data_IF_606030082558
#
_entry.id   IF_606030082558
#
_cell.length_a   1.000
_cell.length_b   1.000
_cell.length_c   1.000
_cell.angle_alpha   90.00
_cell.angle_beta   90.00
_cell.angle_gamma   90.00
#
_symmetry.space_group_name_H-M   'P 1'
#
loop_
_entity.id
_entity.type
_entity.pdbx_description
1 polymer ?
#
# COMPACT_ATOMS: atom_id res chain seq x y z
N UNK A 1 21.10 -15.66 54.06
CA UNK A 1 20.41 -15.92 53.09
C UNK A 1 21.14 -15.23 51.69
N UNK A 2 20.80 -16.64 51.06
CA UNK A 2 20.96 -16.59 49.68
C UNK A 2 22.35 -15.98 48.79
N UNK A 3 22.90 -16.39 48.66
CA UNK A 3 23.38 -17.02 47.25
C UNK A 3 23.75 -15.70 45.85
N UNK A 4 24.91 -15.77 46.08
CA UNK A 4 26.10 -15.95 44.62
C UNK A 4 25.49 -15.07 43.69
N UNK A 5 26.71 -14.27 43.48
CA UNK A 5 27.28 -14.12 42.60
C UNK A 5 26.39 -13.71 40.93
N UNK A 6 26.83 -12.64 40.52
CA UNK A 6 28.21 -12.58 39.59
C UNK A 6 27.96 -11.82 39.08
N UNK A 7 29.10 -10.85 38.70
CA UNK A 7 29.32 -9.99 37.27
C UNK A 7 28.07 -9.42 36.78
N UNK A 8 28.22 -8.22 36.80
CA UNK A 8 28.96 -7.37 35.34
C UNK A 8 28.56 -7.90 33.95
N UNK A 9 28.14 -6.64 33.00
CA UNK A 9 28.00 -6.70 31.72
C UNK A 9 26.26 -7.52 30.92
N UNK A 10 25.58 -6.47 30.67
CA UNK A 10 24.78 -6.35 29.63
C UNK A 10 24.28 -5.37 29.68
N UNK A 11 24.39 -4.19 28.44
CA UNK A 11 24.18 -3.61 27.82
C UNK A 11 22.74 -3.03 27.52
N UNK A 12 21.90 -2.29 27.76
CA UNK A 12 20.08 -2.09 27.68
C UNK A 12 20.25 -1.61 26.11
N UNK A 13 19.83 -2.27 25.21
CA UNK A 13 19.14 -1.81 23.74
C UNK A 13 18.13 -2.11 24.11
N UNK A 14 17.12 -1.02 24.19
CA UNK A 14 15.92 -0.73 23.80
C UNK A 14 15.39 -0.87 22.06
N UNK A 15 15.34 -2.26 21.67
CA UNK A 15 14.89 -1.93 20.13
C UNK A 15 13.47 -2.40 19.96
N UNK A 16 12.65 -2.16 20.87
CA UNK A 16 11.28 -2.15 20.72
C UNK A 16 10.47 -1.29 20.93
N UNK A 17 9.98 -0.82 19.55
CA UNK A 17 8.62 0.34 19.57
C UNK A 17 7.38 -0.81 19.70
N UNK A 18 6.96 -0.80 20.63
CA UNK A 18 5.86 -1.50 21.01
C UNK A 18 4.56 -0.94 19.87
N UNK A 19 4.55 -1.50 18.96
CA UNK A 19 3.50 -1.47 18.21
C UNK A 19 2.12 -2.36 18.79
N UNK A 20 1.13 -2.09 19.40
CA UNK A 20 0.03 -3.26 19.42
C UNK A 20 -0.05 -3.93 18.41
N UNK A 21 0.32 -5.35 18.55
CA UNK A 21 0.16 -5.86 17.37
C UNK A 21 -1.19 -6.69 17.43
N UNK A 22 -2.27 -5.98 17.70
CA UNK A 22 -3.62 -6.56 17.25
C UNK A 22 -4.02 -7.26 16.02
N UNK A 23 -2.77 -7.21 15.15
CA UNK A 23 -3.28 -8.29 13.56
C UNK A 23 -2.28 -9.18 13.34
N UNK A 24 -2.71 -10.14 14.02
CA UNK A 24 -1.92 -11.95 13.53
C UNK A 24 -2.43 -11.90 12.12
N UNK A 25 -1.81 -11.26 11.49
CA UNK A 25 -1.96 -11.49 9.78
C UNK A 25 -1.25 -12.73 9.50
N UNK A 26 -1.04 -13.80 9.82
CA UNK A 26 -0.41 -15.00 9.79
C UNK A 26 -0.06 -14.83 7.94
N UNK A 27 0.89 -14.49 7.70
CA UNK A 27 1.87 -14.44 6.63
C UNK A 27 2.27 -16.17 6.52
N UNK A 28 0.91 -16.83 6.52
CA UNK A 28 1.27 -18.63 5.86
C UNK A 28 2.40 -18.66 4.72
N UNK A 29 2.22 -17.69 3.96
CA UNK A 29 3.56 -17.31 2.88
C UNK A 29 4.71 -17.65 3.64
N UNK A 30 5.55 -18.71 3.82
CA UNK A 30 7.00 -19.22 3.99
C UNK A 30 8.09 -18.15 3.50
N UNK A 31 8.03 -17.50 4.31
CA UNK A 31 9.20 -16.30 4.14
C UNK A 31 9.80 -16.22 2.74
N UNK A 32 9.92 -15.92 1.52
CA UNK A 32 9.85 -15.42 0.23
C UNK A 32 11.15 -14.63 0.75
N UNK A 33 11.20 -13.99 1.66
CA UNK A 33 12.15 -13.12 2.70
C UNK A 33 13.83 -13.71 3.12
N UNK A 34 13.53 -14.70 3.50
CA UNK A 34 14.41 -15.35 4.73
C UNK A 34 14.38 -14.55 6.24
N UNK A 35 15.15 -14.94 6.80
CA UNK A 35 14.81 -14.31 7.98
C UNK A 35 14.89 -12.86 8.22
N UNK A 36 14.59 -11.53 7.66
CA UNK A 36 14.49 -10.64 7.10
C UNK A 36 13.20 -10.19 7.31
N UNK A 37 12.93 -9.28 8.70
CA UNK A 37 11.65 -8.58 8.62
C UNK A 37 11.31 -7.33 7.76
N UNK A 38 10.28 -7.13 7.36
CA UNK A 38 9.98 -5.78 6.06
C UNK A 38 9.77 -4.50 6.73
N UNK A 39 9.58 -4.59 8.06
CA UNK A 39 9.75 -3.26 8.80
C UNK A 39 11.02 -2.82 8.55
N UNK A 40 12.52 -3.83 9.02
CA UNK A 40 13.58 -3.60 8.92
C UNK A 40 14.20 -2.73 7.56
N UNK A 41 14.10 -3.88 6.63
CA UNK A 41 14.15 -3.06 4.97
C UNK A 41 13.70 -1.99 4.91
N UNK A 42 12.25 -1.63 5.27
CA UNK A 42 11.66 -0.35 5.16
C UNK A 42 12.42 1.08 6.32
N UNK A 43 12.94 0.61 7.26
CA UNK A 43 13.69 1.30 7.92
C UNK A 43 15.06 2.01 7.49
N UNK A 44 15.63 0.94 7.28
CA UNK A 44 17.06 0.80 6.29
C UNK A 44 16.91 1.47 4.84
N UNK A 45 15.61 1.27 4.54
CA UNK A 45 15.63 2.06 2.85
C UNK A 45 15.06 3.82 3.74
N UNK A 46 14.06 4.23 4.49
CA UNK A 46 14.29 5.41 4.72
C UNK A 46 15.63 6.40 5.08
N UNK A 47 16.73 5.75 5.81
CA UNK A 47 17.68 5.71 6.44
C UNK A 47 18.80 6.05 5.13
N UNK A 48 18.41 5.47 4.15
CA UNK A 48 19.21 5.10 3.17
C UNK A 48 18.89 6.35 2.33
N UNK A 49 17.70 6.97 1.98
CA UNK A 49 17.35 8.53 1.69
C UNK A 49 17.09 9.14 2.65
N UNK A 50 18.19 9.31 3.64
CA UNK A 50 18.45 9.97 4.84
C UNK A 50 17.53 11.13 4.88
N UNK A 51 15.58 10.23 5.30
CA UNK A 51 14.55 10.90 5.87
C UNK A 51 14.88 11.13 7.52
N UNK A 52 14.36 12.17 7.66
CA UNK A 52 14.44 12.48 9.16
C UNK A 52 15.91 11.94 10.12
N UNK A 53 16.67 12.04 9.41
CA UNK A 53 18.28 11.42 10.23
C UNK A 53 18.39 11.72 11.49
N UNK A 54 18.18 13.48 11.50
CA UNK A 54 18.25 14.14 13.31
C UNK A 54 17.45 13.57 14.36
N UNK A 55 16.18 12.71 13.67
CA UNK A 55 15.40 12.20 14.82
C UNK A 55 15.47 10.28 14.64
N UNK A 56 16.01 10.21 14.06
CA UNK A 56 16.26 8.55 13.83
C UNK A 56 16.41 7.78 15.35
N UNK A 57 15.95 6.84 15.44
CA UNK A 57 15.95 6.20 16.61
C UNK A 57 15.35 6.54 18.13
N UNK A 58 14.65 7.80 17.38
CA UNK A 58 14.21 8.36 18.66
C UNK A 58 12.72 8.19 18.58
N UNK A 59 11.90 8.59 19.75
CA UNK A 59 10.34 8.17 19.61
C UNK A 59 9.79 9.07 18.94
N UNK A 60 10.24 10.45 18.35
CA UNK A 60 9.93 11.33 17.38
C UNK A 60 10.30 11.32 16.29
N UNK A 61 11.22 10.15 15.65
CA UNK A 61 11.32 9.55 14.49
C UNK A 61 10.49 9.82 13.46
N UNK A 62 9.92 10.47 12.47
CA UNK A 62 8.90 9.84 11.56
C UNK A 62 9.70 10.56 9.99
N UNK A 63 9.88 9.42 9.25
CA UNK A 63 10.71 9.90 7.84
C UNK A 63 9.91 10.43 6.98
N UNK A 64 8.65 10.26 7.20
CA UNK A 64 7.44 10.85 6.40
C UNK A 64 7.13 12.42 6.42
N UNK A 65 7.95 12.66 7.84
CA UNK A 65 7.24 13.82 8.91
C UNK A 65 8.10 15.15 7.82
N UNK A 66 8.88 14.98 7.56
CA UNK A 66 9.70 15.78 6.42
C UNK A 66 8.86 16.48 5.43
N UNK A 67 8.02 15.26 4.53
CA UNK A 67 7.09 15.39 2.92
C UNK A 67 5.64 15.74 3.36
N UNK A 68 5.48 15.18 4.57
CA UNK A 68 4.15 15.32 5.26
C UNK A 68 3.73 16.28 6.33
N UNK A 69 3.08 16.93 6.44
CA UNK A 69 2.56 18.16 6.99
C UNK A 69 1.23 18.00 8.24
N UNK A 70 1.28 18.27 8.98
CA UNK A 70 0.03 18.15 9.41
C UNK A 70 -1.43 18.80 9.12
N UNK A 71 -2.23 18.04 8.99
CA UNK A 71 -2.94 18.38 8.13
C UNK A 71 -3.55 18.59 6.21
N UNK A 72 -2.33 18.18 6.39
CA UNK A 72 -2.40 17.60 4.77
C UNK A 72 -3.25 16.63 4.65
N UNK A 73 -3.77 16.67 3.18
CA UNK A 73 -4.69 15.12 2.41
C UNK A 73 -3.32 14.23 1.98
N UNK A 74 -3.69 13.34 2.22
CA UNK A 74 -2.58 12.37 1.60
C UNK A 74 -3.22 11.27 1.05
N UNK A 75 -2.69 10.77 0.10
CA UNK A 75 -2.52 9.92 -0.89
C UNK A 75 -1.62 8.62 -0.99
N UNK A 76 -2.24 7.41 -0.26
CA UNK A 76 -0.94 5.86 -0.39
C UNK A 76 -2.16 5.29 -1.72
N UNK A 77 -1.35 5.19 -3.06
CA UNK A 77 -1.39 4.64 -4.41
C UNK A 77 -0.25 3.15 -3.94
N UNK A 78 -0.77 2.21 -3.21
CA UNK A 78 -0.57 0.61 -3.92
C UNK A 78 -0.29 0.22 -5.03
N UNK A 79 0.18 -0.72 -5.07
CA UNK A 79 -0.13 -1.36 -6.50
C UNK A 79 -1.17 -2.87 -6.22
N UNK A 80 -2.11 -2.70 -6.67
CA UNK A 80 -2.81 -3.53 -7.12
C UNK A 80 -3.55 -4.39 -8.44
N UNK A 81 -2.92 -4.93 -9.31
CA UNK A 81 -2.83 -5.57 -10.56
C UNK A 81 -3.85 -6.27 -10.76
N UNK A 82 -4.06 -7.42 -10.12
CA UNK A 82 -4.86 -8.38 -10.28
C UNK A 82 -5.24 -9.27 -9.24
N UNK A 83 -6.55 -9.45 -9.03
CA UNK A 83 -6.49 -10.80 -7.78
C UNK A 83 -5.92 -12.15 -8.24
N UNK A 84 -5.86 -12.40 -9.56
CA UNK A 84 -5.64 -13.37 -10.17
C UNK A 84 -3.96 -13.27 -10.74
N UNK A 85 -3.16 -14.39 -10.56
CA UNK A 85 -2.11 -14.53 -11.29
C UNK A 85 -1.91 -15.65 -12.47
N UNK A 86 -2.07 -15.43 -13.51
CA UNK A 86 -2.07 -16.45 -15.03
C UNK A 86 -1.18 -17.17 -15.07
N UNK A 87 0.12 -17.27 -14.59
CA UNK A 87 1.46 -18.26 -14.00
C UNK A 87 0.86 -18.62 -13.23
N UNK A 88 0.43 -19.18 -12.50
CA UNK A 88 0.08 -20.05 -11.58
C UNK A 88 0.95 -19.36 -10.30
N UNK A 89 1.39 -18.69 -10.39
CA UNK A 89 2.54 -18.28 -9.09
C UNK A 89 1.94 -17.32 -8.11
N UNK A 90 2.52 -17.11 -6.90
CA UNK A 90 1.64 -16.34 -5.94
C UNK A 90 1.03 -14.44 -6.54
N UNK A 91 1.04 -14.20 -5.99
CA UNK A 91 0.46 -12.08 -6.21
C UNK A 91 1.45 -11.62 -6.12
N UNK A 92 2.41 -11.96 -5.06
CA UNK A 92 3.57 -11.03 -4.96
C UNK A 92 3.97 -9.92 -5.88
N UNK A 93 3.65 -10.43 -7.16
CA UNK A 93 4.39 -9.34 -8.33
C UNK A 93 3.09 -8.36 -8.62
N UNK A 94 1.82 -9.05 -8.37
CA UNK A 94 0.52 -7.90 -9.00
C UNK A 94 0.20 -7.21 -8.02
N UNK A 95 0.68 -7.09 -6.26
CA UNK A 95 0.05 -6.23 -5.24
C UNK A 95 0.94 -5.97 -4.10
N UNK A 96 0.81 -4.98 -3.42
CA UNK A 96 2.00 -4.27 -2.66
C UNK A 96 1.22 -5.18 -1.42
N UNK A 97 2.73 -6.25 -0.83
CA UNK A 97 3.06 -6.61 0.84
C UNK A 97 1.93 -5.56 1.33
N UNK A 98 0.90 -6.05 2.27
CA UNK A 98 -0.18 -5.59 3.02
C UNK A 98 0.41 -5.28 4.49
N UNK A 99 1.87 -6.02 4.65
CA UNK A 99 2.55 -5.50 6.03
C UNK A 99 3.30 -4.38 5.78
N UNK A 100 4.08 -4.59 4.45
CA UNK A 100 4.64 -2.73 3.18
C UNK A 100 3.59 -1.39 3.88
N UNK A 101 2.66 -2.14 3.39
CA UNK A 101 1.72 -0.78 3.15
C UNK A 101 1.40 -0.09 4.70
N UNK A 102 0.57 -1.59 5.82
CA UNK A 102 0.66 -1.27 7.35
C UNK A 102 1.84 -0.38 7.47
N UNK A 103 3.02 -0.17 7.23
CA UNK A 103 3.89 0.46 7.91
C UNK A 103 3.85 1.74 7.66
N UNK A 104 3.92 1.89 6.10
CA UNK A 104 3.90 3.03 5.63
C UNK A 104 2.21 3.97 6.38
N UNK A 105 1.33 3.61 6.27
CA UNK A 105 0.20 3.82 6.91
C UNK A 105 0.39 4.39 8.05
N UNK A 106 1.17 3.53 8.90
CA UNK A 106 1.29 4.18 10.38
C UNK A 106 2.19 5.10 10.06
N UNK A 107 2.93 5.28 9.95
CA UNK A 107 4.33 6.42 9.54
C UNK A 107 3.34 7.91 9.23
N UNK A 108 2.25 7.59 8.04
CA UNK A 108 1.71 8.67 7.77
C UNK A 108 1.12 9.29 8.93
N UNK A 109 0.05 8.26 9.24
CA UNK A 109 -0.65 8.79 10.60
C UNK A 109 -0.33 9.68 11.23
N UNK A 110 1.00 8.66 11.82
CA UNK A 110 2.20 10.22 12.97
C UNK A 110 2.61 11.64 12.56
N UNK A 111 2.20 11.51 11.05
CA UNK A 111 2.47 13.08 10.41
C UNK A 111 1.12 13.75 10.73
N UNK A 112 0.30 13.14 11.24
CA UNK A 112 -1.14 13.54 11.57
C UNK A 112 -2.10 14.73 10.31
N UNK A 113 -2.13 13.76 9.31
CA UNK A 113 -2.85 14.52 8.46
C UNK A 113 -4.46 14.53 8.30
N UNK A 114 -5.07 15.42 7.96
CA UNK A 114 -6.12 15.63 8.06
C UNK A 114 -7.23 14.41 7.33
N UNK A 115 -6.40 14.38 5.93
CA UNK A 115 -7.57 12.95 5.38
C UNK A 115 -6.09 11.86 4.95
N UNK A 116 -6.64 10.75 4.93
CA UNK A 116 -5.81 10.04 3.66
C UNK A 116 -6.56 9.31 3.35
N UNK A 117 -6.40 8.97 1.55
CA UNK A 117 -6.93 7.78 0.79
C UNK A 117 -6.17 6.93 -0.04
N UNK A 118 -6.54 5.96 0.41
CA UNK A 118 -5.87 4.66 0.03
C UNK A 118 -6.35 4.21 -1.21
N UNK A 119 -5.52 4.07 -2.47
CA UNK A 119 -6.49 3.11 -3.04
C UNK A 119 -5.63 3.10 -4.29
N UNK A 120 -5.91 2.63 -5.41
CA UNK A 120 -5.33 2.21 -6.98
C UNK A 120 -6.57 2.00 -8.17
N UNK A 121 -6.01 1.86 -9.19
CA UNK A 121 -7.18 1.58 -10.74
C UNK A 121 -6.67 0.07 -11.21
N UNK A 122 -6.58 -0.92 -10.53
CA UNK A 122 -6.48 -2.66 -10.81
C UNK A 122 -6.81 -2.41 -12.47
N UNK A 123 -6.67 -3.80 -13.01
CA UNK A 123 -6.84 -3.69 -14.73
C UNK A 123 -8.52 -4.15 -14.72
N UNK A 124 -9.22 -3.54 -15.64
CA UNK A 124 -10.72 -3.69 -15.81
C UNK A 124 -11.49 -5.01 -15.42
N UNK A 125 -10.29 -6.37 -15.31
CA UNK A 125 -11.06 -7.81 -15.05
C UNK A 125 -10.50 -8.36 -13.43
N UNK A 126 -10.03 -7.30 -12.88
CA UNK A 126 -9.77 -7.88 -11.65
C UNK A 126 -10.90 -7.11 -10.31
N UNK A 127 -11.33 -8.49 -9.88
CA UNK A 127 -12.43 -8.73 -8.57
C UNK A 127 -11.36 -8.04 -7.89
N UNK A 128 -12.24 -6.80 -7.47
CA UNK A 128 -11.07 -6.18 -6.12
C UNK A 128 -11.48 -6.67 -4.50
N UNK A 129 -12.62 -7.31 -4.21
CA UNK A 129 -13.13 -8.15 -3.81
C UNK A 129 -11.65 -9.16 -2.84
N UNK A 130 -11.95 -10.14 -3.96
CA UNK A 130 -10.87 -11.33 -4.27
C UNK A 130 -9.60 -10.94 -4.24
N UNK A 131 -9.51 -9.92 -4.80
CA UNK A 131 -7.56 -9.20 -4.39
C UNK A 131 -7.56 -8.73 -2.79
N UNK A 132 -8.47 -8.21 -2.07
CA UNK A 132 -8.34 -8.07 -0.61
C UNK A 132 -8.14 -9.14 0.19
N UNK A 133 -9.07 -10.18 -0.31
CA UNK A 133 -9.04 -11.62 0.58
C UNK A 133 -7.76 -11.82 -0.04
N UNK A 134 -7.68 -12.13 -0.54
CA UNK A 134 -6.18 -13.09 -1.09
C UNK A 134 -4.85 -12.64 -0.85
N UNK A 135 -4.87 -10.87 -0.79
CA UNK A 135 -3.47 -10.60 -0.60
C UNK A 135 -3.34 -9.82 0.90
N UNK A 136 -4.84 -10.68 1.89
CA UNK A 136 -4.48 -10.16 3.33
C UNK A 136 -4.88 -8.49 3.78
N UNK A 137 -5.69 -7.97 2.92
CA UNK A 137 -6.07 -6.29 2.93
C UNK A 137 -7.34 -6.50 3.75
N UNK A 138 -8.21 -7.74 3.34
CA UNK A 138 -9.46 -6.91 4.39
C UNK A 138 -9.73 -6.91 5.91
N UNK A 139 -8.55 -7.68 6.42
CA UNK A 139 -7.80 -7.62 8.39
C UNK A 139 -7.65 -6.32 8.24
N UNK A 140 -6.39 -5.80 7.17
CA UNK A 140 -6.13 -4.59 7.25
C UNK A 140 -6.98 -3.16 7.19
N UNK A 141 -7.87 -3.40 6.40
CA UNK A 141 -8.77 -2.36 6.01
C UNK A 141 -10.14 -1.97 7.16
N UNK A 142 -10.96 -3.53 8.21
CA UNK A 142 -11.09 -3.33 8.77
C UNK A 142 -10.50 -2.42 10.37
N UNK A 143 -9.17 -2.85 10.48
CA UNK A 143 -8.85 -2.22 11.63
C UNK A 143 -8.70 -0.56 11.43
N UNK A 144 -7.77 -0.04 10.19
CA UNK A 144 -7.21 1.00 9.81
C UNK A 144 -9.28 2.07 9.54
N UNK A 145 -10.53 1.24 9.09
CA UNK A 145 -11.56 1.92 9.24
C UNK A 145 -11.94 2.30 10.41
N UNK A 146 -11.80 0.99 11.72
CA UNK A 146 -12.69 1.49 13.05
C UNK A 146 -11.63 2.05 14.28
N UNK A 147 -10.48 2.43 13.33
CA UNK A 147 -9.90 3.24 14.46
C UNK A 147 -9.43 4.74 13.99
N UNK A 148 -9.62 4.55 12.68
CA UNK A 148 -9.29 5.75 12.08
C UNK A 148 -10.79 6.47 10.86
N UNK A 149 -11.28 7.14 11.54
CA UNK A 149 -12.42 7.76 10.51
C UNK A 149 -12.03 8.15 9.36
N UNK A 150 -10.50 9.10 9.40
CA UNK A 150 -10.18 9.80 8.40
C UNK A 150 -10.06 9.31 7.07
N UNK A 151 -9.49 8.05 7.28
CA UNK A 151 -8.87 7.03 6.55
C UNK A 151 -9.83 6.35 5.41
N UNK A 152 -10.17 6.72 4.24
CA UNK A 152 -10.63 6.29 2.87
C UNK A 152 -10.04 5.26 2.07
N UNK A 153 -11.32 4.35 1.97
CA UNK A 153 -9.99 3.08 0.48
C UNK A 153 -10.90 3.17 -0.42
N UNK A 154 -10.49 3.61 -1.79
CA UNK A 154 -11.09 3.23 -2.70
C UNK A 154 -10.29 2.63 -4.17
N UNK A 155 -11.14 2.48 -4.71
CA UNK A 155 -11.17 1.81 -6.34
C UNK A 155 -11.18 3.03 -7.63
N UNK A 156 -10.32 3.31 -7.68
CA UNK A 156 -10.61 4.80 -8.87
C UNK A 156 -10.76 4.19 -9.90
N UNK A 157 -11.33 3.15 -10.30
CA UNK A 157 -11.85 2.34 -11.37
C UNK A 157 -13.43 3.46 -11.88
N UNK A 158 -13.48 4.17 -12.64
CA UNK A 158 -14.83 4.26 -13.39
C UNK A 158 -15.37 3.04 -13.77
N UNK A 159 -15.18 2.01 -14.17
CA UNK A 159 -15.04 1.07 -15.31
C UNK A 159 -14.74 -0.29 -14.67
N UNK A 160 -15.55 -1.02 -14.94
CA UNK A 160 -15.07 -2.21 -14.76
C UNK A 160 -15.91 -3.61 -15.91
N UNK A 161 -14.69 -4.56 -15.92
CA UNK A 161 -15.24 -5.95 -17.07
C UNK A 161 -16.40 -6.22 -16.07
N UNK A 162 -17.55 -6.59 -16.60
CA UNK A 162 -18.94 -7.52 -16.49
C UNK A 162 -18.70 -8.65 -15.84
N UNK A 163 -18.80 -9.27 -14.85
CA UNK A 163 -18.54 -10.67 -14.53
C UNK A 163 -19.07 -12.03 -15.52
N UNK A 164 -20.01 -11.60 -16.26
CA UNK A 164 -20.35 -12.53 -17.44
C UNK A 164 -20.10 -12.72 -18.93
N UNK A 165 -18.63 -12.34 -18.92
CA UNK A 165 -17.84 -12.68 -19.91
C UNK A 165 -18.60 -12.63 -21.32
N UNK A 166 -19.15 -11.21 -20.98
CA UNK A 166 -19.46 -10.13 -22.94
C UNK A 166 -18.64 -8.74 -22.47
N UNK A 167 -17.92 -8.69 -23.03
CA UNK A 167 -17.35 -7.18 -23.84
C UNK A 167 -17.84 -5.94 -22.81
N UNK A 168 -18.95 -6.33 -22.10
CA UNK A 168 -19.75 -5.37 -21.28
C UNK A 168 -19.11 -4.61 -20.06
N UNK A 169 -19.14 -3.55 -19.49
CA UNK A 169 -18.78 -2.78 -18.92
C UNK A 169 -19.74 -2.19 -17.90
N UNK A 170 -19.44 -2.69 -16.25
CA UNK A 170 -20.34 -2.14 -15.45
C UNK A 170 -19.13 -0.90 -15.36
N UNK A 171 -20.23 0.09 -14.74
CA UNK A 171 -19.89 1.44 -14.18
C UNK A 171 -20.27 1.04 -12.75
N UNK A 172 -19.14 1.86 -12.01
CA UNK A 172 -18.83 2.04 -10.95
C UNK A 172 -19.68 3.37 -10.91
N UNK A 173 -19.73 3.26 -8.87
CA UNK A 173 -20.20 4.46 -8.34
C UNK A 173 -19.03 5.93 -8.55
N UNK A 174 -17.77 5.65 -8.67
CA UNK A 174 -17.11 6.38 -9.06
C UNK A 174 -16.73 7.36 -9.74
N UNK A 175 -17.36 7.52 -10.62
CA UNK A 175 -17.73 8.12 -12.14
C UNK A 175 -18.15 9.40 -11.87
N UNK A 176 -18.91 9.90 -10.39
CA UNK A 176 -18.84 11.13 -9.72
C UNK A 176 -17.64 11.65 -9.94
N UNK A 177 -16.89 10.94 -8.74
CA UNK A 177 -15.11 11.12 -8.44
C UNK A 177 -14.09 11.47 -9.13
N UNK A 178 -15.06 11.11 -11.15
CA UNK A 178 -14.11 11.48 -11.75
C UNK A 178 -14.24 12.74 -12.81
N UNK A 179 -12.51 12.99 -13.26
CA UNK A 179 -13.16 13.91 -14.56
C UNK A 179 -12.67 13.02 -16.24
N UNK A 180 -13.15 13.68 -17.08
CA UNK A 180 -12.82 12.96 -18.44
C UNK A 180 -11.73 14.26 -18.93
N UNK A 181 -10.65 13.86 -18.94
CA UNK A 181 -9.30 14.68 -19.47
C UNK A 181 -9.57 14.41 -20.96
N UNK A 182 -9.56 15.02 -21.72
CA UNK A 182 -9.25 15.14 -23.46
C UNK A 182 -8.10 15.58 -23.77
N UNK A 183 -6.89 14.98 -24.13
CA UNK A 183 -5.80 15.80 -24.94
C UNK A 183 -6.07 16.52 -26.15
N UNK A 184 -7.07 15.90 -27.19
CA UNK A 184 -7.22 16.33 -28.14
C UNK A 184 -6.03 16.07 -29.17
N UNK A 185 -5.56 17.12 -29.49
CA UNK A 185 -4.38 17.52 -30.52
C UNK A 185 -3.33 18.01 -29.71
N UNK A 186 -3.24 17.78 -28.87
CA UNK A 186 -1.97 17.89 -27.73
C UNK A 186 -1.30 16.93 -27.34
N UNK A 187 -2.14 15.82 -27.69
CA UNK A 187 -2.18 14.34 -27.51
C UNK A 187 -0.58 14.48 -28.32
N UNK A 188 0.81 13.97 -27.31
CA UNK A 188 1.63 13.40 -27.92
C UNK A 188 1.35 11.84 -29.09
N UNK A 189 0.51 11.41 -28.86
CA UNK A 189 -0.20 10.12 -29.80
C UNK A 189 -0.77 10.83 -31.28
N UNK A 190 -1.25 11.73 -30.89
CA UNK A 190 -1.99 12.58 -32.36
C UNK A 190 -1.07 12.55 -33.55
N UNK A 191 0.31 12.12 -33.75
CA UNK A 191 1.14 12.60 -35.05
C UNK A 191 1.12 10.56 -35.40
N UNK A 192 0.26 9.95 -34.64
CA UNK A 192 0.06 8.68 -34.91
C UNK A 192 -1.03 8.18 -34.75
N UNK A 193 -1.95 9.13 -34.42
CA UNK A 193 -3.49 8.73 -34.09
C UNK A 193 -4.33 7.91 -35.77
N UNK A 194 -4.31 7.94 -36.75
CA UNK A 194 -4.46 7.80 -38.34
C UNK A 194 -3.84 6.00 -37.95
N UNK A 195 -2.65 5.47 -37.05
CA UNK A 195 -2.53 4.41 -37.51
C UNK A 195 -3.31 3.49 -36.33
N UNK A 196 -4.47 4.10 -35.19
CA UNK A 196 -4.89 3.32 -34.48
C UNK A 196 -4.98 1.68 -34.24
N UNK A 197 -4.97 1.15 -35.33
CA UNK A 197 -5.43 0.27 -35.94
C UNK A 197 -4.26 -0.69 -35.79
N UNK A 198 -3.19 -0.20 -35.47
CA UNK A 198 -2.21 -1.12 -35.22
C UNK A 198 -1.32 -0.97 -33.71
N UNK A 199 -2.31 -0.28 -32.99
CA UNK A 199 -2.40 -0.16 -31.29
C UNK A 199 -2.92 -1.37 -31.05
N UNK A 200 -2.67 -2.22 -30.22
CA UNK A 200 -3.30 -2.80 -28.99
C UNK A 200 -3.63 -2.03 -27.59
N UNK A 201 -4.80 -2.27 -27.26
CA UNK A 201 -5.17 -1.92 -25.98
C UNK A 201 -5.42 -2.90 -25.05
N UNK A 202 -4.04 -3.28 -24.40
CA UNK A 202 -4.04 -4.73 -23.09
C UNK A 202 -4.66 -4.26 -22.16
N UNK A 203 -5.64 -4.22 -21.83
CA UNK A 203 -7.16 -4.48 -21.00
C UNK A 203 -6.31 -3.55 -19.49
N UNK A 204 -6.55 -2.01 -19.89
CA UNK A 204 -6.12 -1.28 -18.77
C UNK A 204 -7.69 -0.79 -18.38
#
# INVERSE_FOLDING_TARGET
MKIMNKLYENIVFITRIEYINTFNVEDNRKNIYGEYNINEILIDLFKSANLDNRNFGSPNWNPLGEIIKPGDCVLIKPNWVSHENKSGNGLDCLVTNALLLKNIIDFVIRAMPARIVIGDAPVQGCDIRALFKNAGYEELVEYYKANYPYIEWKDFRAKRLAKNNQRSIDLLDNVRDSIIFDLGEESLLEPISKDYKKFRVTMY
#
